data_IF_245467574258
#
_entry.id   IF_245467574258
#
_cell.length_a   1.000
_cell.length_b   1.000
_cell.length_c   1.000
_cell.angle_alpha   90.00
_cell.angle_beta   90.00
_cell.angle_gamma   90.00
#
_symmetry.space_group_name_H-M   'P 1'
#
loop_
_entity.id
_entity.type
_entity.pdbx_description
1 polymer ?
#
# COMPACT_ATOMS: atom_id res chain seq x y z
N UNK A 1 -30.48 2.75 -14.28
CA UNK A 1 -30.19 3.73 -13.61
C UNK A 1 -28.80 3.48 -13.07
N UNK A 2 -28.02 4.64 -13.60
CA UNK A 2 -26.50 4.14 -13.96
C UNK A 2 -25.71 4.96 -12.77
N UNK A 3 -24.39 4.30 -12.15
CA UNK A 3 -23.78 4.52 -11.00
C UNK A 3 -23.49 6.21 -10.97
N UNK A 4 -23.46 6.86 -9.86
CA UNK A 4 -23.20 8.27 -9.54
C UNK A 4 -21.60 8.66 -10.90
N UNK A 5 -21.74 9.77 -11.50
CA UNK A 5 -20.41 10.09 -11.66
C UNK A 5 -20.20 10.95 -11.04
N UNK A 6 -18.90 11.23 -10.67
CA UNK A 6 -18.05 12.11 -9.95
C UNK A 6 -17.43 13.18 -10.65
N UNK A 7 -17.40 14.52 -10.54
CA UNK A 7 -17.07 15.28 -11.33
C UNK A 7 -15.07 15.35 -11.08
N UNK A 8 -14.11 14.46 -11.71
CA UNK A 8 -13.25 14.76 -11.69
C UNK A 8 -12.68 16.49 -11.37
N UNK A 9 -11.89 16.42 -9.99
CA UNK A 9 -11.38 17.75 -10.29
C UNK A 9 -10.44 17.79 -11.00
N UNK A 10 -9.86 18.26 -12.13
CA UNK A 10 -9.36 18.70 -13.58
C UNK A 10 -7.77 18.44 -12.78
N UNK A 11 -7.71 19.16 -11.46
CA UNK A 11 -5.91 18.83 -10.80
C UNK A 11 -5.39 17.61 -10.64
N UNK A 12 -6.51 16.16 -10.56
CA UNK A 12 -5.99 15.06 -10.21
C UNK A 12 -5.35 14.41 -11.28
N UNK A 13 -4.04 13.72 -11.18
CA UNK A 13 -3.36 13.52 -12.29
C UNK A 13 -4.15 11.80 -12.91
N UNK A 14 -3.89 12.05 -14.12
CA UNK A 14 -4.57 10.86 -15.20
C UNK A 14 -3.97 10.16 -14.90
N UNK A 15 -3.08 9.48 -14.23
CA UNK A 15 -2.41 7.93 -13.88
C UNK A 15 -3.22 7.50 -12.64
N UNK A 16 -3.71 8.54 -11.78
CA UNK A 16 -4.40 8.56 -10.44
C UNK A 16 -5.93 7.56 -10.79
N UNK A 17 -6.47 8.02 -11.86
CA UNK A 17 -7.41 8.07 -12.49
C UNK A 17 -8.33 6.48 -12.89
N UNK A 18 -8.54 5.59 -12.24
CA UNK A 18 -8.24 4.05 -12.43
C UNK A 18 -10.04 3.72 -12.98
N UNK A 19 -10.94 4.55 -12.57
CA UNK A 19 -12.30 3.74 -13.06
C UNK A 19 -12.80 5.83 -13.80
N UNK A 20 -12.51 5.31 -15.59
CA UNK A 20 -12.72 6.33 -16.27
C UNK A 20 -14.42 6.78 -16.17
N UNK A 21 -15.45 5.99 -15.79
CA UNK A 21 -16.83 5.94 -15.39
C UNK A 21 -17.08 7.53 -14.27
N UNK A 22 -15.70 7.80 -13.42
CA UNK A 22 -15.46 8.58 -12.53
C UNK A 22 -16.42 8.56 -11.29
N UNK A 23 -16.91 6.48 -10.95
CA UNK A 23 -17.72 6.21 -10.06
C UNK A 23 -17.32 6.54 -8.80
N UNK A 24 -15.80 6.54 -8.55
CA UNK A 24 -14.90 6.58 -7.60
C UNK A 24 -13.93 8.01 -7.70
N UNK A 25 -13.24 8.38 -6.56
CA UNK A 25 -12.69 9.36 -6.47
C UNK A 25 -11.29 9.11 -5.66
N UNK A 26 -10.20 9.19 -6.31
CA UNK A 26 -9.22 9.00 -5.75
C UNK A 26 -8.40 9.92 -4.07
N UNK A 27 -8.06 9.72 -3.34
CA UNK A 27 -7.98 10.58 -2.05
C UNK A 27 -6.85 10.62 -1.90
N UNK A 28 -5.79 9.15 -1.83
CA UNK A 28 -4.43 9.61 -1.70
C UNK A 28 -3.88 8.46 -2.79
N UNK A 29 -2.38 8.35 -2.42
CA UNK A 29 -1.51 7.02 -2.84
C UNK A 29 -0.75 6.62 -1.96
N UNK A 30 0.12 5.28 -2.35
CA UNK A 30 1.63 5.30 -1.46
C UNK A 30 1.95 4.14 -2.05
N UNK A 31 3.18 3.71 -2.16
CA UNK A 31 4.10 2.50 -2.66
C UNK A 31 4.55 1.53 -1.34
N UNK A 32 4.00 0.14 -1.71
CA UNK A 32 3.72 -0.59 0.03
C UNK A 32 5.68 -1.16 -0.99
N UNK A 33 6.03 -1.19 0.63
CA UNK A 33 7.52 -1.88 0.65
C UNK A 33 7.70 -2.27 2.34
N UNK A 34 9.03 -2.93 2.47
CA UNK A 34 9.23 -3.61 3.28
C UNK A 34 9.91 -2.49 4.47
N UNK A 35 9.40 -2.04 5.38
CA UNK A 35 10.17 -1.05 6.57
C UNK A 35 10.87 -2.05 7.23
N UNK A 36 11.95 -1.59 7.57
CA UNK A 36 12.91 -2.63 8.08
C UNK A 36 13.42 -1.41 9.63
N UNK A 37 13.97 -2.18 10.51
CA UNK A 37 14.97 -1.76 12.09
C UNK A 37 16.63 -1.70 11.32
N UNK A 38 16.82 -0.24 11.10
CA UNK A 38 18.20 -0.07 10.31
C UNK A 38 19.24 -0.70 11.53
N UNK A 39 18.85 -0.96 12.81
CA UNK A 39 19.44 -1.24 14.24
C UNK A 39 19.23 -2.50 14.24
N UNK A 40 18.48 -3.54 13.92
CA UNK A 40 18.40 -4.79 13.82
C UNK A 40 18.91 -5.32 12.79
N UNK A 41 18.64 -4.85 11.61
CA UNK A 41 18.92 -5.32 10.07
C UNK A 41 19.73 -4.45 9.62
N UNK A 42 21.16 -5.19 8.86
CA UNK A 42 22.19 -4.25 8.20
C UNK A 42 22.59 -4.79 7.08
N UNK A 43 21.85 -6.07 6.49
CA UNK A 43 21.19 -5.99 4.95
C UNK A 43 20.17 -5.88 5.26
N UNK A 44 19.39 -4.82 4.36
CA UNK A 44 17.93 -4.95 3.72
C UNK A 44 17.75 -5.55 2.28
N UNK A 45 16.59 -6.16 2.65
CA UNK A 45 16.42 -6.98 1.17
C UNK A 45 16.48 -5.75 -0.42
N UNK A 46 16.89 -6.04 -1.27
CA UNK A 46 16.94 -5.40 -2.52
C UNK A 46 15.86 -5.57 -3.93
N UNK A 47 15.35 -7.13 -3.44
CA UNK A 47 14.10 -7.30 -4.34
C UNK A 47 13.62 -8.18 -3.62
N UNK A 48 12.13 -9.20 -4.07
CA UNK A 48 11.34 -9.68 -3.24
C UNK A 48 12.12 -11.06 -2.85
N UNK A 49 12.71 -11.45 -4.13
CA UNK A 49 13.61 -12.92 -4.32
C UNK A 49 14.10 -13.25 -2.48
N UNK A 50 15.27 -11.56 -2.39
CA UNK A 50 15.76 -11.05 -0.85
C UNK A 50 15.09 -12.14 0.26
N UNK A 51 13.61 -11.66 0.38
CA UNK A 51 13.17 -12.06 1.57
C UNK A 51 12.94 -13.44 1.88
N UNK A 52 12.97 -14.13 0.36
CA UNK A 52 13.36 -15.69 0.33
C UNK A 52 14.58 -16.27 1.37
N UNK A 53 15.50 -15.36 1.78
CA UNK A 53 16.65 -16.17 2.19
C UNK A 53 16.34 -16.74 3.66
N UNK A 54 17.11 -17.93 3.87
CA UNK A 54 16.71 -18.30 5.42
C UNK A 54 17.10 -17.35 6.34
N UNK A 55 18.15 -16.02 6.27
CA UNK A 55 18.73 -15.06 7.24
C UNK A 55 17.30 -14.05 7.75
N UNK A 56 16.25 -14.29 7.00
CA UNK A 56 15.12 -13.55 7.49
C UNK A 56 14.29 -14.92 8.36
N UNK A 57 14.53 -15.58 8.47
CA UNK A 57 13.54 -16.91 9.17
C UNK A 57 13.07 -16.71 10.35
N UNK A 58 11.58 -16.12 10.50
CA UNK A 58 10.96 -15.76 11.67
C UNK A 58 11.16 -14.23 11.46
N UNK A 59 11.26 -13.31 10.83
CA UNK A 59 11.53 -12.17 10.88
C UNK A 59 10.89 -11.21 10.18
N UNK A 60 9.66 -11.49 9.32
CA UNK A 60 9.04 -10.81 8.95
C UNK A 60 7.81 -10.67 8.80
N UNK A 61 6.65 -9.57 9.70
CA UNK A 61 5.54 -9.64 9.56
C UNK A 61 4.57 -8.89 8.23
N UNK A 62 3.43 -9.76 8.11
CA UNK A 62 2.51 -9.05 6.92
C UNK A 62 1.13 -9.27 7.21
N UNK A 63 0.24 -7.78 6.42
CA UNK A 63 -0.92 -8.42 6.96
C UNK A 63 -1.85 -9.44 5.65
N UNK A 64 -2.78 -10.07 6.07
CA UNK A 64 -3.64 -11.05 5.37
C UNK A 64 -4.57 -10.16 4.44
N UNK A 65 -3.98 -10.72 2.71
CA UNK A 65 -4.71 -10.00 1.84
C UNK A 65 -6.04 -10.03 2.06
N UNK A 66 -6.98 -10.94 2.35
CA UNK A 66 -8.23 -10.97 2.55
C UNK A 66 -9.09 -10.17 3.68
N UNK A 67 -8.47 -9.47 4.48
CA UNK A 67 -9.01 -8.44 5.06
C UNK A 67 -8.28 -7.10 5.03
N UNK A 68 -7.08 -7.22 4.68
CA UNK A 68 -5.66 -5.78 4.85
C UNK A 68 -5.70 -5.44 3.42
N UNK A 69 -6.15 -4.10 3.15
CA UNK A 69 -5.34 -3.52 1.74
C UNK A 69 -4.22 -3.38 1.51
N UNK A 70 -3.00 -3.50 2.46
CA UNK A 70 -1.67 -3.57 2.00
C UNK A 70 -1.60 -5.17 1.74
N UNK A 71 -1.65 -5.78 2.98
CA UNK A 71 -1.76 -7.41 2.26
C UNK A 71 -2.04 -7.76 0.97
N UNK A 72 -3.30 -7.05 0.56
CA UNK A 72 -3.92 -7.25 -0.77
C UNK A 72 -3.30 -6.70 -2.18
N UNK A 73 -2.36 -5.55 -1.72
CA UNK A 73 -1.60 -4.63 -2.40
C UNK A 73 -0.18 -5.87 -2.59
N UNK A 74 0.54 -6.16 -1.74
CA UNK A 74 1.35 -7.34 -1.97
C UNK A 74 1.20 -8.73 -2.20
N UNK A 75 0.24 -9.21 -3.04
CA UNK A 75 -0.58 -9.85 -3.45
C UNK A 75 0.02 -9.44 -5.06
N UNK A 76 -0.93 -8.33 -5.32
CA UNK A 76 -1.32 -8.07 -6.88
C UNK A 76 0.25 -7.78 -6.85
N UNK A 77 1.14 -7.14 -5.85
CA UNK A 77 2.95 -6.84 -6.34
C UNK A 77 3.09 -8.26 -6.35
N UNK A 78 2.79 -9.24 -5.79
CA UNK A 78 3.85 -10.92 -6.45
C UNK A 78 3.47 -11.13 -7.81
N UNK A 79 2.09 -11.02 -7.93
CA UNK A 79 1.62 -11.46 -9.17
C UNK A 79 2.23 -10.74 -10.41
N UNK A 80 2.28 -9.22 -9.97
CA UNK A 80 2.55 -8.40 -11.11
C UNK A 80 4.61 -8.61 -11.44
N UNK A 81 5.02 -9.10 -10.02
CA UNK A 81 6.69 -9.44 -10.43
C UNK A 81 6.69 -11.28 -10.93
N UNK A 82 6.13 -11.61 -10.56
CA UNK A 82 6.20 -13.65 -10.96
C UNK A 82 5.67 -14.22 -11.80
N UNK A 83 4.00 -13.34 -11.95
CA UNK A 83 3.21 -13.57 -12.93
C UNK A 83 2.27 -14.30 -12.08
N UNK A 84 0.89 -15.14 -12.52
CA UNK A 84 -0.02 -15.72 -12.59
C UNK A 84 0.69 -17.21 -11.90
N UNK A 85 1.36 -18.11 -12.67
CA UNK A 85 2.08 -19.21 -12.79
C UNK A 85 3.09 -18.92 -11.52
N UNK A 86 4.04 -17.68 -11.30
CA UNK A 86 5.20 -17.99 -10.29
C UNK A 86 4.70 -17.27 -8.86
N UNK A 87 3.83 -16.65 -8.62
CA UNK A 87 3.32 -15.63 -7.22
C UNK A 87 3.07 -17.25 -6.28
N UNK A 88 2.78 -17.95 -6.19
CA UNK A 88 2.12 -19.07 -5.28
C UNK A 88 3.66 -19.83 -4.96
N UNK A 89 4.50 -20.24 -5.66
CA UNK A 89 5.86 -20.39 -5.36
C UNK A 89 6.52 -19.58 -4.26
N UNK A 90 6.38 -18.10 -4.73
CA UNK A 90 6.94 -17.34 -4.06
C UNK A 90 6.50 -17.32 -3.04
N UNK A 91 5.21 -17.69 -2.30
CA UNK A 91 4.45 -17.18 -0.84
C UNK A 91 4.81 -18.67 -0.22
N UNK A 92 4.70 -19.93 -0.70
CA UNK A 92 5.18 -20.95 -0.19
C UNK A 92 6.83 -21.03 0.32
N UNK A 93 7.46 -20.28 -0.02
CA UNK A 93 8.92 -20.01 0.14
C UNK A 93 8.75 -18.76 1.20
N UNK A 94 8.58 -18.04 1.06
CA UNK A 94 8.41 -16.34 1.61
C UNK A 94 7.82 -17.44 3.20
N UNK A 95 6.93 -17.87 3.37
CA UNK A 95 6.02 -18.03 4.31
C UNK A 95 7.05 -18.71 5.70
N UNK A 96 8.14 -19.56 5.40
CA UNK A 96 9.14 -20.06 6.07
C UNK A 96 10.07 -18.59 6.97
N UNK A 97 9.94 -17.54 7.02
CA UNK A 97 10.23 -16.17 6.65
C UNK A 97 9.44 -15.16 7.58
N UNK A 98 8.18 -15.69 7.75
CA UNK A 98 7.35 -14.83 8.20
C UNK A 98 7.06 -15.11 10.13
N UNK A 99 7.56 -14.04 10.49
CA UNK A 99 7.15 -14.58 12.21
C UNK A 99 5.59 -14.37 12.26
N UNK A 100 5.06 -13.57 11.26
CA UNK A 100 3.35 -13.81 11.83
C UNK A 100 2.81 -13.18 10.31
N UNK A 101 1.38 -13.36 10.39
CA UNK A 101 0.30 -12.67 8.96
C UNK A 101 -0.60 -12.50 9.96
N UNK A 102 -1.29 -11.07 10.29
CA UNK A 102 -1.44 -10.35 10.69
C UNK A 102 -3.11 -10.07 10.00
N UNK A 103 -4.52 -9.63 10.89
CA UNK A 103 -5.54 -9.28 10.09
C UNK A 103 -5.57 -7.92 9.26
N UNK A 104 -4.70 -7.25 10.02
CA UNK A 104 -4.63 -5.76 9.73
C UNK A 104 -2.90 -4.94 9.51
N UNK A 105 -2.61 -3.44 8.93
CA UNK A 105 -1.68 -3.19 9.20
C UNK A 105 -1.50 -2.87 10.78
N UNK A 106 -2.52 -1.74 11.20
CA UNK A 106 -1.63 -1.34 12.66
C UNK A 106 -1.46 -2.86 13.99
N UNK A 107 -2.11 -3.87 13.35
CA UNK A 107 -1.16 -5.02 14.30
C UNK A 107 -0.30 -5.50 14.03
N UNK A 108 0.00 -5.38 12.72
CA UNK A 108 1.34 -5.69 11.75
C UNK A 108 2.44 -4.58 12.39
N UNK A 109 2.32 -3.41 12.23
CA UNK A 109 3.42 -2.27 12.49
C UNK A 109 3.50 -2.20 14.01
N UNK A 110 2.06 -2.29 14.50
CA UNK A 110 2.37 -2.63 16.07
C UNK A 110 3.51 -3.64 16.73
N UNK A 111 3.74 -4.76 16.06
CA UNK A 111 4.85 -6.30 16.53
C UNK A 111 5.92 -5.59 15.71
N UNK A 112 5.99 -4.62 14.58
CA UNK A 112 7.42 -4.22 14.52
C UNK A 112 8.16 -2.72 15.15
N UNK A 113 6.89 -2.15 15.28
CA UNK A 113 7.59 -1.22 16.43
C UNK A 113 7.73 -1.44 18.11
N UNK A 114 7.12 -2.32 18.35
CA UNK A 114 7.87 -3.31 19.23
C UNK A 114 8.96 -4.22 19.58
N UNK A 115 9.37 -4.27 17.97
CA UNK A 115 10.61 -5.26 18.24
C UNK A 115 10.32 -6.44 18.18
N UNK A 116 9.18 -6.92 18.19
CA UNK A 116 8.66 -8.04 17.61
C UNK A 116 9.37 -8.90 16.47
N UNK A 117 9.58 -8.58 15.03
CA UNK A 117 10.09 -8.55 13.98
C UNK A 117 10.63 -7.39 13.56
N UNK A 118 11.69 -7.92 13.02
CA UNK A 118 13.08 -6.24 12.41
C UNK A 118 12.20 -5.86 10.97
N UNK A 119 10.89 -6.45 10.40
CA UNK A 119 10.84 -6.04 8.87
C UNK A 119 9.60 -6.21 8.75
N UNK A 120 8.60 -5.61 7.99
CA UNK A 120 6.93 -5.37 8.40
C UNK A 120 6.97 -4.76 6.75
N UNK A 121 5.44 -5.58 6.52
CA UNK A 121 5.14 -4.76 5.14
C UNK A 121 4.25 -3.80 5.55
N UNK A 122 4.59 -2.60 4.55
CA UNK A 122 4.30 -1.14 4.96
C UNK A 122 4.22 -0.55 3.65
N UNK A 123 4.59 1.32 3.70
CA UNK A 123 4.62 2.43 2.61
C UNK A 123 6.05 2.50 2.62
N UNK A 124 6.47 3.43 1.46
CA UNK A 124 7.66 3.61 1.11
C UNK A 124 7.50 4.92 2.46
N UNK A 125 6.28 5.94 2.39
CA UNK A 125 5.91 6.73 3.47
C UNK A 125 6.20 6.74 4.63
N UNK A 126 6.10 5.04 5.60
CA UNK A 126 5.94 5.00 6.91
C UNK A 126 7.20 5.53 7.54
N UNK A 127 7.88 5.50 6.97
CA UNK A 127 9.66 6.18 7.52
C UNK A 127 9.13 7.86 8.41
N UNK A 128 8.63 8.61 7.55
CA UNK A 128 8.17 9.82 7.51
C UNK A 128 7.52 10.16 9.11
N UNK A 129 6.60 9.37 9.03
CA UNK A 129 6.12 9.00 10.91
C UNK A 129 7.15 9.00 11.80
N UNK A 130 8.30 8.73 11.51
CA UNK A 130 9.18 8.35 12.48
C UNK A 130 10.06 9.65 12.31
N UNK A 131 10.25 10.29 11.60
CA UNK A 131 11.02 11.30 11.29
C UNK A 131 10.73 13.10 11.84
N UNK A 132 9.32 12.47 11.20
CA UNK A 132 8.08 13.65 12.26
C UNK A 132 8.28 13.87 13.66
N UNK A 133 7.85 12.96 13.89
CA UNK A 133 7.06 12.95 15.86
C UNK A 133 8.18 12.31 16.89
N UNK A 134 9.09 11.19 16.04
CA UNK A 134 10.34 10.37 17.24
C UNK A 134 11.62 11.05 16.67
N UNK A 135 11.52 11.90 15.52
CA UNK A 135 13.12 12.61 15.45
C UNK A 135 14.07 11.49 15.35
N UNK A 136 13.42 10.33 14.45
CA UNK A 136 14.81 9.16 13.85
C UNK A 136 14.43 8.82 12.74
N UNK A 137 15.90 8.55 12.21
CA UNK A 137 15.80 7.88 10.64
C UNK A 137 16.28 6.17 10.77
N UNK A 138 16.06 5.79 12.42
CA UNK A 138 15.91 4.11 12.71
C UNK A 138 15.34 3.38 11.39
N UNK A 139 14.23 3.74 10.92
CA UNK A 139 12.95 3.02 10.13
C UNK A 139 13.17 3.54 8.91
N UNK A 140 13.73 2.24 8.44
CA UNK A 140 13.68 2.92 6.83
C UNK A 140 12.77 1.76 5.67
N UNK A 141 12.31 2.18 5.17
CA UNK A 141 11.82 0.95 3.48
C UNK A 141 12.65 1.09 2.75
N UNK A 142 12.59 -0.65 2.22
CA UNK A 142 13.66 -0.96 1.38
C UNK A 142 13.51 -0.43 -0.14
N UNK A 143 14.67 -0.42 -0.31
CA UNK A 143 14.76 0.41 -1.68
C UNK A 143 15.04 -1.05 -2.49
N UNK A 144 13.81 -1.43 -3.55
CA UNK A 144 13.56 -2.46 -4.35
C UNK A 144 14.10 -2.05 -5.95
N UNK A 145 14.56 -3.14 -6.15
CA UNK A 145 15.49 -2.33 -7.57
C UNK A 145 14.41 -2.85 -8.61
N UNK A 146 13.50 -4.30 -8.79
CA UNK A 146 12.45 -4.20 -9.34
C UNK A 146 10.95 -3.31 -9.00
N UNK A 147 11.27 -2.13 -8.07
CA UNK A 147 9.99 -1.74 -7.87
C UNK A 147 9.42 -1.82 -7.07
N UNK A 148 8.24 -1.25 -6.76
CA UNK A 148 7.05 -1.20 -5.75
C UNK A 148 5.40 -0.74 -6.33
N UNK A 149 4.59 -1.54 -5.96
CA UNK A 149 3.52 -1.65 -6.03
C UNK A 149 2.28 -0.76 -5.36
N UNK A 150 1.95 0.29 -6.81
CA UNK A 150 1.46 1.35 -5.85
C UNK A 150 -0.13 1.20 -5.18
N UNK A 151 -0.33 1.33 -4.52
CA UNK A 151 -1.92 1.73 -3.96
C UNK A 151 -2.54 3.22 -3.77
N UNK A 152 -4.10 2.91 -4.27
CA UNK A 152 -4.67 3.96 -4.53
C UNK A 152 -5.65 3.99 -3.56
N UNK A 153 -6.12 4.47 -2.66
CA UNK A 153 -7.37 4.90 -2.10
C UNK A 153 -8.28 5.65 -2.91
N UNK A 154 -9.59 5.22 -2.06
CA UNK A 154 -10.73 5.69 -3.42
C UNK A 154 -11.80 6.07 -2.24
N UNK A 155 -12.54 6.89 -2.77
CA UNK A 155 -13.84 7.43 -1.79
C UNK A 155 -14.99 7.15 -3.35
N UNK A 156 -16.16 6.62 -2.48
CA UNK A 156 -16.96 6.48 -3.89
C UNK A 156 -18.88 6.76 -3.14
N UNK A 157 -19.72 7.14 -3.76
CA UNK A 157 -21.20 7.68 -3.40
C UNK A 157 -21.64 6.44 -3.52
N UNK A 158 -22.32 5.77 -2.16
CA UNK A 158 -22.83 4.71 -2.57
C UNK A 158 -24.90 5.16 -3.04
N UNK A 159 -24.69 3.93 -4.51
CA UNK A 159 -26.04 3.71 -4.94
C UNK A 159 -27.25 4.05 -4.13
N UNK A 160 -28.38 4.96 -4.43
CA UNK A 160 -29.12 4.88 -3.64
C UNK A 160 -29.14 6.17 -2.21
N UNK A 161 -28.24 6.31 -1.72
CA UNK A 161 -28.23 7.45 -1.02
C UNK A 161 -29.12 8.31 -0.89
N UNK A 162 -30.31 8.57 0.20
CA UNK A 162 -30.81 10.17 -0.07
C UNK A 162 -30.20 10.99 -0.18
N UNK A 163 -28.87 11.44 0.13
CA UNK A 163 -28.50 12.39 0.26
C UNK A 163 -26.75 12.91 -0.78
N UNK A 164 -27.74 12.74 -2.10
CA UNK A 164 -26.55 12.98 -3.18
C UNK A 164 -25.78 14.09 -2.90
N UNK A 165 -26.32 14.68 -3.20
CA UNK A 165 -25.53 16.24 -2.91
C UNK A 165 -24.51 16.51 -1.71
N UNK A 166 -25.08 15.95 -0.75
CA UNK A 166 -23.98 15.97 0.79
C UNK A 166 -22.86 15.32 0.42
N UNK A 167 -23.22 14.07 0.02
CA UNK A 167 -21.83 12.90 -0.48
C UNK A 167 -20.91 13.43 -1.22
N UNK A 168 -21.92 14.39 -2.53
CA UNK A 168 -20.67 15.04 -3.41
C UNK A 168 -19.90 16.32 -3.00
N UNK A 169 -20.15 16.85 -2.28
CA UNK A 169 -20.02 18.18 -1.54
C UNK A 169 -18.63 17.28 -0.34
N UNK A 170 -18.90 15.92 0.66
CA UNK A 170 -17.60 15.62 0.41
C UNK A 170 -16.80 15.27 0.12
N UNK A 171 -17.12 14.65 -1.03
CA UNK A 171 -15.95 14.19 -1.94
C UNK A 171 -15.53 15.66 -2.54
N UNK A 172 -15.61 16.30 -2.85
CA UNK A 172 -15.23 17.66 -3.24
C UNK A 172 -14.56 18.27 -2.37
N UNK A 173 -15.30 18.71 -0.78
CA UNK A 173 -14.34 18.48 0.16
C UNK A 173 -12.57 17.81 0.32
N UNK A 174 -12.59 16.32 0.08
CA UNK A 174 -11.66 15.60 0.26
C UNK A 174 -10.29 15.87 -0.87
N UNK A 175 -10.96 16.41 -1.91
CA UNK A 175 -10.45 16.94 -2.76
C UNK A 175 -9.62 18.69 -2.44
N UNK A 176 -10.60 19.05 -1.51
CA UNK A 176 -9.46 20.14 -1.36
C UNK A 176 -8.27 20.63 -0.82
N UNK A 177 -7.50 21.59 -1.05
CA UNK A 177 -6.86 22.04 0.04
C UNK A 177 -6.55 21.72 0.93
N UNK A 178 -7.60 21.82 1.92
CA UNK A 178 -7.57 21.61 3.56
C UNK A 178 -7.60 19.84 3.74
N UNK A 179 -8.33 19.39 3.04
CA UNK A 179 -7.97 17.83 3.14
C UNK A 179 -7.20 16.99 2.27
N UNK A 180 -6.60 17.42 1.70
CA UNK A 180 -4.98 17.27 0.99
C UNK A 180 -4.06 17.30 1.36
N UNK A 181 -3.38 18.78 2.18
CA UNK A 181 -2.57 19.08 2.97
C UNK A 181 -2.37 18.58 4.33
N UNK A 182 -3.34 18.04 4.56
CA UNK A 182 -3.41 16.97 5.55
C UNK A 182 -3.39 15.56 5.57
N UNK A 183 -3.38 15.03 4.76
CA UNK A 183 -2.93 13.26 4.42
C UNK A 183 -1.39 13.22 4.69
N UNK A 184 -0.19 13.93 4.23
CA UNK A 184 1.17 13.89 4.52
C UNK A 184 1.31 13.67 6.10
N UNK A 185 1.07 14.01 7.05
CA UNK A 185 0.62 13.98 8.07
C UNK A 185 -0.61 13.49 9.27
N UNK A 186 -1.33 13.00 8.40
CA UNK A 186 -2.35 11.97 9.28
C UNK A 186 -2.47 10.65 8.70
N UNK A 187 -2.45 10.22 7.59
CA UNK A 187 -2.42 9.19 6.74
C UNK A 187 -0.95 8.84 6.07
N UNK A 188 -0.23 9.87 6.23
CA UNK A 188 1.40 9.17 5.78
C UNK A 188 1.33 8.80 4.64
N UNK A 189 0.46 9.33 3.80
CA UNK A 189 0.71 8.66 2.33
C UNK A 189 1.08 9.98 1.43
N UNK A 190 0.98 10.04 -0.03
CA UNK A 190 1.07 11.03 -0.82
C UNK A 190 -0.45 12.01 -1.13
N UNK A 191 -0.90 13.17 -0.92
CA UNK A 191 -1.72 13.61 -1.97
C UNK A 191 -1.72 13.57 -3.28
N UNK A 192 -3.24 13.38 -3.81
CA UNK A 192 -3.57 12.88 -5.13
C UNK A 192 -3.65 14.32 -5.65
N UNK A 193 -3.95 15.31 -4.66
CA UNK A 193 -3.48 16.56 -5.47
C UNK A 193 -2.54 17.89 -4.50
N UNK A 194 -1.87 18.29 -5.36
CA UNK A 194 -0.31 18.35 -3.83
C UNK A 194 -0.56 20.10 -4.08
N UNK A 195 -1.39 20.87 -3.35
CA UNK A 195 -1.74 22.09 -3.16
C UNK A 195 -0.41 22.73 -2.23
N UNK A 196 0.51 22.24 -1.55
CA UNK A 196 1.74 22.27 -1.10
C UNK A 196 2.66 21.84 -1.34
N UNK A 197 4.24 22.18 -0.86
CA UNK A 197 4.83 21.23 -0.81
C UNK A 197 4.97 20.29 0.55
N UNK A 198 4.96 18.93 0.38
CA UNK A 198 5.38 18.02 1.15
C UNK A 198 6.29 18.57 2.12
N UNK A 199 6.19 18.04 3.73
CA UNK A 199 6.69 18.44 4.91
C UNK A 199 8.08 17.34 5.01
N UNK A 200 8.71 18.07 5.53
CA UNK A 200 10.55 17.79 5.14
C UNK A 200 10.78 16.01 5.80
N UNK A 201 9.59 15.50 6.82
CA UNK A 201 9.50 14.32 6.66
C UNK A 201 9.51 13.50 5.41
N UNK A 202 9.13 13.75 4.53
CA UNK A 202 8.79 12.91 3.66
C UNK A 202 10.32 12.95 2.85
N UNK A 203 11.65 13.98 2.75
CA UNK A 203 12.76 13.47 2.08
C UNK A 203 13.13 12.42 2.23
N UNK A 204 12.58 11.26 2.99
CA UNK A 204 13.43 10.27 3.23
C UNK A 204 12.02 8.94 2.51
N UNK A 205 11.35 9.78 2.14
CA UNK A 205 10.09 8.44 1.40
C UNK A 205 10.13 8.86 -0.04
N UNK A 206 11.01 8.53 -0.68
CA UNK A 206 10.95 8.78 -1.91
C UNK A 206 10.27 8.16 -3.14
N UNK A 207 9.60 8.59 -3.92
CA UNK A 207 8.95 8.03 -4.70
C UNK A 207 9.94 6.72 -5.40
N UNK A 208 9.47 5.31 -5.85
CA UNK A 208 10.16 4.72 -6.82
C UNK A 208 10.11 4.85 -7.86
N UNK A 209 11.54 4.42 -8.96
CA UNK A 209 11.42 4.55 -10.22
C UNK A 209 10.95 3.91 -10.65
N UNK A 210 10.37 2.58 -10.33
CA UNK A 210 9.96 1.19 -10.91
C UNK A 210 8.96 1.24 -10.53
N UNK A 211 7.20 1.26 -10.71
CA UNK A 211 6.21 1.00 -10.38
C UNK A 211 5.48 -0.44 -10.96
N UNK A 212 5.67 -1.27 -10.81
CA UNK A 212 4.77 -2.58 -11.35
C UNK A 212 3.28 -2.68 -11.52
N UNK A 213 2.82 -2.45 -12.17
CA UNK A 213 1.38 -2.87 -12.04
C UNK A 213 0.23 -4.00 -12.48
N UNK A 214 -0.77 -4.12 -12.42
CA UNK A 214 -1.74 -5.14 -12.73
C UNK A 214 -2.83 -3.96 -13.72
N UNK A 215 -2.96 -4.49 -14.25
CA UNK A 215 -4.14 -4.17 -15.34
C UNK A 215 -5.80 -4.49 -14.52
N UNK A 216 -6.20 -3.27 -14.25
CA UNK A 216 -7.74 -3.41 -13.23
C UNK A 216 -9.04 -4.30 -13.83
N UNK A 217 -8.92 -4.55 -15.26
CA UNK A 217 -10.00 -5.25 -15.75
C UNK A 217 -9.21 -7.04 -15.20
N UNK A 218 -8.25 -7.31 -15.65
CA UNK A 218 -7.52 -8.56 -14.70
C UNK A 218 -7.49 -8.70 -13.74
N UNK A 219 -7.71 -7.83 -12.51
CA UNK A 219 -7.64 -7.88 -11.35
C UNK A 219 -9.37 -8.01 -11.06
N UNK A 220 -9.88 -7.39 -11.57
CA UNK A 220 -11.07 -7.31 -11.63
C UNK A 220 -12.15 -8.82 -11.71
N UNK A 221 -11.09 -9.51 -12.73
CA UNK A 221 -11.66 -10.89 -13.28
C UNK A 221 -10.87 -12.33 -12.16
N UNK A 222 -9.84 -11.49 -11.56
CA UNK A 222 -9.45 -12.44 -11.38
C UNK A 222 -8.99 -13.08 -9.51
N UNK A 223 -9.28 -11.64 -8.93
CA UNK A 223 -8.72 -10.95 -7.77
C UNK A 223 -8.94 -12.45 -6.52
N UNK A 224 -10.84 -12.73 -6.96
CA UNK A 224 -11.34 -13.77 -5.95
C UNK A 224 -10.47 -15.08 -6.29
N UNK A 225 -10.24 -15.36 -7.28
CA UNK A 225 -9.10 -16.75 -7.36
C UNK A 225 -7.87 -16.43 -6.78
N UNK A 226 -7.41 -15.49 -7.27
CA UNK A 226 -6.08 -15.63 -6.44
C UNK A 226 -5.95 -15.65 -5.28
N UNK A 227 -6.98 -15.02 -4.23
CA UNK A 227 -7.11 -14.66 -2.97
C UNK A 227 -7.46 -15.94 -2.71
N UNK A 228 -8.33 -17.09 -2.96
CA UNK A 228 -8.91 -18.41 -2.64
C UNK A 228 -7.27 -18.83 -2.63
N UNK A 229 -6.66 -19.02 -3.89
CA UNK A 229 -5.34 -20.01 -4.45
C UNK A 229 -4.27 -19.43 -3.15
N UNK A 230 -3.88 -18.05 -2.98
CA UNK A 230 -3.35 -17.50 -1.52
C UNK A 230 -3.07 -18.33 -0.65
N UNK A 231 -4.97 -18.01 -0.23
CA UNK A 231 -5.19 -19.00 1.18
C UNK A 231 -4.96 -20.47 1.46
N UNK A 232 -4.99 -21.05 0.55
CA UNK A 232 -4.61 -22.57 0.67
C UNK A 232 -3.13 -22.39 0.53
N UNK A 233 -2.36 -22.24 -0.31
CA UNK A 233 -0.91 -22.10 -0.43
C UNK A 233 -0.49 -21.70 0.65
N UNK A 234 -0.93 -20.57 2.10
CA UNK A 234 -0.13 -20.25 3.37
C UNK A 234 -0.55 -21.45 4.08
N UNK A 235 -2.01 -21.67 4.06
CA UNK A 235 -2.63 -23.26 4.64
C UNK A 235 -1.96 -24.91 4.96
N UNK A 236 -1.62 -24.82 3.48
CA UNK A 236 -0.59 -26.23 3.51
C UNK A 236 1.00 -25.91 3.64
#
# INVERSE_FOLDING_TARGET
>A
MDPISIPASGQVPIDLILDKKHRVSPFDYGFISFVYDTQKLKNPPRNLEDLLDPEYKRKIVIENPKTSSPGLSMLHWTIAVFGEDGYLDYWKKLRKNLLSVTDGWSAAYGMFTKGEAPIVLSYVTSPAFHLEYEKTERYQAACLQKGHYRQIEFAGIIKGTKQVKRAQEFIDFMLSAKFQNAIPLTNWMYPVIQYQPLPDSFRIAREPKAVPELNSSLVYKQNTKWLKAWSRAMSE
#
